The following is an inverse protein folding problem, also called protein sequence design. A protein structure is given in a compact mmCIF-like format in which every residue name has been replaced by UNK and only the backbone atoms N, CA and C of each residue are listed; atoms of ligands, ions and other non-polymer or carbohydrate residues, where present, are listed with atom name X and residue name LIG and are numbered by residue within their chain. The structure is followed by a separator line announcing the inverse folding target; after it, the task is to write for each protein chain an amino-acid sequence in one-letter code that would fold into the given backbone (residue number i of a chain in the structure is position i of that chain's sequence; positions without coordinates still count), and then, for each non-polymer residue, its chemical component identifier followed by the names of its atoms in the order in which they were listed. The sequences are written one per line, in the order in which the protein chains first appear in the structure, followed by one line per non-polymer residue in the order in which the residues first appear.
data_IF_803354951838
#
_entry.id   IF_803354951838
#
_cell.length_a   1.000
_cell.length_b   1.000
_cell.length_c   1.000
_cell.angle_alpha   90.00
_cell.angle_beta   90.00
_cell.angle_gamma   90.00
#
_symmetry.space_group_name_H-M   'P 1'
#
loop_
_entity.id
_entity.type
_entity.pdbx_description
1 polymer ?
#
# COMPACT_ATOMS: atom_id res chain seq x y z
N UNK A 1 -15.25 -4.54 -10.54
CA UNK A 1 -13.48 -3.86 -9.76
C UNK A 1 -13.10 -3.34 -10.93
N UNK A 2 -12.56 -2.14 -10.39
CA UNK A 2 -11.70 -1.36 -11.69
C UNK A 2 -10.61 -1.62 -11.35
N UNK A 3 -9.86 -1.68 -12.50
CA UNK A 3 -8.71 -1.92 -12.44
C UNK A 3 -7.39 -0.35 -12.28
N UNK A 4 -6.62 -0.54 -11.25
CA UNK A 4 -5.42 0.33 -10.72
C UNK A 4 -4.33 0.23 -10.44
N UNK A 5 -3.57 0.55 -11.17
CA UNK A 5 -1.62 0.57 -10.67
C UNK A 5 -1.11 2.05 -10.50
N UNK A 6 -0.11 1.45 -9.36
CA UNK A 6 0.76 2.91 -8.75
C UNK A 6 2.37 2.20 -9.33
N UNK A 7 2.55 3.34 -10.33
CA UNK A 7 4.42 3.12 -10.55
C UNK A 7 4.89 3.82 -9.45
N UNK A 8 6.63 2.96 -9.06
CA UNK A 8 7.38 3.28 -7.76
C UNK A 8 7.30 5.09 -8.78
N UNK A 9 7.10 5.80 -7.45
CA UNK A 9 7.69 7.12 -7.67
C UNK A 9 9.52 7.08 -7.98
N UNK A 10 9.87 6.80 -7.00
CA UNK A 10 11.46 6.75 -7.33
C UNK A 10 11.69 5.92 -8.62
N UNK A 11 11.56 4.94 -8.78
CA UNK A 11 11.70 4.20 -9.94
C UNK A 11 12.03 4.90 -11.36
N UNK A 12 12.56 4.52 -12.03
CA UNK A 12 12.53 4.36 -13.95
C UNK A 12 11.04 3.69 -14.32
N UNK A 13 9.84 4.53 -14.91
CA UNK A 13 8.96 4.22 -15.36
C UNK A 13 9.29 2.91 -16.85
N UNK A 14 9.33 2.15 -17.22
CA UNK A 14 9.60 1.52 -18.33
C UNK A 14 8.96 1.85 -19.65
N UNK A 15 10.34 2.24 -20.49
CA UNK A 15 10.04 3.42 -21.70
C UNK A 15 9.68 2.23 -22.70
N UNK A 16 9.33 1.60 -23.27
CA UNK A 16 9.39 0.45 -24.08
C UNK A 16 8.07 0.81 -24.50
N UNK A 17 7.88 0.70 -26.10
CA UNK A 17 6.65 0.90 -26.64
C UNK A 17 5.94 -0.14 -26.43
N UNK A 18 4.50 0.20 -26.06
CA UNK A 18 3.19 -0.76 -25.51
C UNK A 18 1.69 0.06 -25.63
N UNK A 19 0.64 -0.83 -26.03
CA UNK A 19 0.41 -0.07 -26.54
C UNK A 19 -1.42 1.02 -25.59
N UNK A 20 -0.91 0.61 -24.37
CA UNK A 20 -1.17 1.42 -23.16
C UNK A 20 -0.72 1.64 -22.13
N UNK A 21 -0.77 2.70 -21.69
CA UNK A 21 -0.22 2.49 -20.23
C UNK A 21 -0.65 1.18 -19.03
N UNK A 22 -2.01 0.80 -19.73
CA UNK A 22 -2.33 -0.21 -18.77
C UNK A 22 -1.68 -1.60 -19.13
N UNK A 23 -1.20 -1.67 -20.53
CA UNK A 23 -0.77 -2.88 -20.69
C UNK A 23 0.53 -2.66 -20.61
N UNK A 24 1.27 -1.61 -20.19
CA UNK A 24 2.55 -1.46 -19.92
C UNK A 24 2.82 -1.96 -18.16
N UNK A 25 1.37 -1.27 -17.28
CA UNK A 25 1.50 -1.91 -15.70
C UNK A 25 1.37 -3.20 -15.62
N UNK A 26 0.52 -3.55 -16.52
CA UNK A 26 0.21 -5.14 -16.67
C UNK A 26 1.29 -6.51 -16.84
N UNK A 27 2.21 -5.75 -17.90
CA UNK A 27 3.66 -6.19 -18.05
C UNK A 27 4.97 -6.23 -17.00
N UNK A 28 4.90 -4.59 -16.64
CA UNK A 28 5.98 -4.38 -15.71
C UNK A 28 6.28 -4.99 -14.25
N UNK A 29 8.01 -5.61 -13.90
CA UNK A 29 7.83 -6.27 -12.90
C UNK A 29 7.18 -5.80 -11.52
N UNK A 30 6.82 -6.59 -10.57
CA UNK A 30 6.33 -6.19 -9.30
C UNK A 30 7.30 -5.53 -8.49
N UNK A 31 8.79 -5.10 -8.49
CA UNK A 31 9.48 -4.43 -8.26
C UNK A 31 8.74 -3.02 -8.69
N UNK A 32 8.72 -2.73 -9.83
CA UNK A 32 8.44 -1.17 -10.41
C UNK A 32 6.61 -0.64 -10.28
N UNK A 33 5.86 -1.49 -10.33
CA UNK A 33 4.37 -1.19 -10.16
C UNK A 33 3.77 -2.02 -9.44
N UNK A 34 2.91 -1.24 -8.51
CA UNK A 34 1.67 -2.72 -7.25
C UNK A 34 0.56 -1.93 -8.15
N UNK A 35 0.03 -3.34 -8.41
CA UNK A 35 -1.32 -3.71 -8.82
C UNK A 35 -2.34 -3.86 -7.61
N UNK A 36 -3.95 -3.02 -8.48
CA UNK A 36 -4.96 -3.70 -7.97
C UNK A 36 -4.61 -5.83 -7.52
N UNK A 37 -4.72 -6.06 -8.43
CA UNK A 37 -4.74 -7.62 -8.68
C UNK A 37 -3.67 -8.16 -7.62
N UNK A 38 -2.65 -7.46 -7.46
CA UNK A 38 -1.35 -7.99 -6.77
C UNK A 38 -2.01 -8.19 -5.02
N UNK A 39 -3.24 -7.74 -5.00
CA UNK A 39 -4.05 -8.34 -3.53
C UNK A 39 -4.95 -8.96 -3.62
N UNK A 40 -4.76 -10.78 -3.78
CA UNK A 40 -5.38 -11.56 -4.10
C UNK A 40 -6.41 -11.66 -3.04
N UNK A 41 -6.25 -11.14 -1.57
CA UNK A 41 -7.65 -11.43 -0.57
C UNK A 41 -8.48 -9.98 -0.90
N UNK A 42 -9.77 -10.40 -1.07
CA UNK A 42 -10.80 -9.31 -1.30
C UNK A 42 -10.73 -8.19 0.15
N UNK A 43 -10.42 -8.33 0.85
CA UNK A 43 -10.57 -7.28 2.00
C UNK A 43 -9.21 -5.98 1.83
N UNK A 44 -8.32 -6.65 1.70
CA UNK A 44 -6.88 -5.59 1.14
C UNK A 44 -6.85 -5.63 0.02
N UNK A 45 -7.65 -5.35 -0.91
CA UNK A 45 -7.78 -4.81 -2.10
C UNK A 45 -8.62 -3.45 -2.12
N UNK A 46 -9.53 -3.94 -1.20
CA UNK A 46 -10.65 -2.41 -1.04
C UNK A 46 -10.04 -1.60 -0.01
N UNK A 47 -9.23 -2.06 0.82
CA UNK A 47 -8.67 -1.43 1.41
C UNK A 47 -7.30 -0.66 0.59
N UNK A 48 -6.55 -1.32 0.31
CA UNK A 48 -6.07 -0.58 -1.16
C UNK A 48 -6.56 0.28 -2.37
N UNK A 49 -7.43 -0.13 -2.18
CA UNK A 49 -8.16 0.76 -3.93
C UNK A 49 -9.22 2.41 -3.07
N UNK A 50 -9.11 1.95 -1.23
CA UNK A 50 -10.08 2.91 -0.94
C UNK A 50 -8.39 4.13 -0.79
N UNK A 51 -7.82 3.89 -0.16
CA UNK A 51 -6.64 4.52 0.12
C UNK A 51 -5.97 4.78 -1.22
N UNK A 52 -5.90 4.55 -2.16
CA UNK A 52 -5.29 5.68 -3.21
C UNK A 52 -6.20 5.72 -4.07
N UNK A 53 -7.67 6.05 -3.53
CA UNK A 53 -8.81 6.81 -4.07
C UNK A 53 -8.43 8.23 -3.14
N UNK A 54 -8.17 7.90 -2.00
CA UNK A 54 -8.15 8.93 -1.02
C UNK A 54 -7.25 9.90 -1.40
N UNK A 55 -5.27 9.11 -2.06
CA UNK A 55 -4.57 9.94 -2.66
C UNK A 55 -4.89 10.57 -3.89
N UNK A 56 -5.52 10.37 -4.46
CA UNK A 56 -5.88 10.69 -5.80
C UNK A 56 -6.89 12.19 -5.32
N UNK A 57 -7.12 12.57 -4.68
CA UNK A 57 -7.86 13.39 -4.17
C UNK A 57 -6.92 14.17 -3.41
N UNK A 58 -5.95 14.15 -3.39
CA UNK A 58 -4.73 15.29 -1.82
C UNK A 58 -4.45 15.64 -3.54
N UNK A 59 -4.17 16.97 -2.49
CA UNK A 59 -4.28 18.41 -3.37
C UNK A 59 -3.14 19.13 -2.52
N UNK A 60 -2.19 19.80 -3.12
CA UNK A 60 -1.06 20.79 -2.16
C UNK A 60 0.00 20.81 -2.95
N UNK A 61 1.04 21.25 -1.76
CA UNK A 61 2.71 21.13 -2.73
C UNK A 61 3.04 20.15 -2.99
N UNK A 62 3.15 20.10 -4.70
CA UNK A 62 3.81 18.77 -5.28
C UNK A 62 4.81 18.53 -4.59
N UNK A 63 5.55 18.75 -4.38
CA UNK A 63 7.20 17.84 -3.64
C UNK A 63 6.71 17.12 -2.10
N UNK A 64 5.17 17.61 -1.38
CA UNK A 64 5.18 17.17 -0.29
C UNK A 64 3.96 16.02 -0.97
N UNK A 65 3.15 16.11 -1.76
CA UNK A 65 2.73 15.33 -2.13
C UNK A 65 2.88 14.37 -2.88
N UNK A 66 4.41 14.39 -3.53
CA UNK A 66 5.26 13.12 -4.09
C UNK A 66 5.71 12.15 -2.71
N UNK A 67 5.98 13.02 -1.58
CA UNK A 67 6.87 12.05 -0.77
C UNK A 67 5.61 11.35 -0.11
N UNK A 68 4.08 11.92 0.22
CA UNK A 68 2.74 10.99 0.36
C UNK A 68 2.81 9.84 -0.71
N UNK A 69 3.25 10.35 -1.77
CA UNK A 69 2.84 9.53 -2.54
C UNK A 69 3.87 7.86 -2.76
N UNK A 70 5.53 8.43 -2.32
CA UNK A 70 5.76 7.70 -1.92
C UNK A 70 5.85 6.56 -0.65
N UNK A 71 5.25 7.33 0.12
CA UNK A 71 4.77 6.47 1.58
C UNK A 71 3.86 5.50 1.10
N UNK A 72 2.76 6.13 -0.15
CA UNK A 72 1.47 4.83 0.01
C UNK A 72 1.85 3.82 -1.10
N UNK A 73 3.12 4.51 -2.15
CA UNK A 73 3.76 3.06 -2.69
C UNK A 73 4.43 2.19 -1.65
N UNK A 74 5.41 2.57 -0.44
CA UNK A 74 6.01 1.54 0.28
C UNK A 74 4.97 1.21 1.18
N UNK A 75 4.03 1.68 1.49
CA UNK A 75 2.66 0.87 2.21
C UNK A 75 2.18 -0.37 1.76
N UNK A 76 1.68 -0.03 0.28
CA UNK A 76 0.85 -0.86 -0.88
C UNK A 76 2.13 -1.90 -0.74
N UNK A 77 3.58 -2.16 -1.09
CA UNK A 77 4.80 -2.79 -1.80
C UNK A 77 4.52 -3.67 -0.18
N UNK A 78 4.42 -3.34 1.22
CA UNK A 78 4.74 -4.15 2.50
C UNK A 78 3.37 -4.96 2.24
N UNK A 79 1.75 -4.25 2.29
CA UNK A 79 1.24 -4.70 2.05
C UNK A 79 0.79 -6.39 1.54
N UNK A 80 1.42 -5.83 0.14
CA UNK A 80 1.49 -7.21 -0.27
C UNK A 80 2.35 -7.85 -0.64
N UNK A 81 3.36 -7.56 0.32
CA UNK A 81 4.49 -8.87 0.73
C UNK A 81 4.10 -9.39 1.84
N UNK A 82 3.32 -8.81 2.56
CA UNK A 82 2.57 -9.39 4.00
C UNK A 82 1.69 -10.36 3.58
N UNK A 83 1.02 -10.80 2.36
CA UNK A 83 -0.41 -11.46 1.76
C UNK A 83 -0.01 -12.90 2.48
N UNK A 84 1.17 -13.54 2.12
CA UNK A 84 1.56 -14.96 2.25
C UNK A 84 1.73 -15.24 3.72
N UNK A 85 2.17 -14.51 4.87
CA UNK A 85 2.35 -14.56 5.90
C UNK A 85 0.82 -14.42 6.23
N UNK A 86 0.23 -13.64 5.92
CA UNK A 86 -1.19 -14.22 6.81
C UNK A 86 -1.99 -15.01 5.77
N UNK A 87 -1.70 -15.74 5.30
CA UNK A 87 -2.05 -17.18 4.75
C UNK A 87 -1.53 -18.28 5.12
N UNK A 88 -0.34 -17.90 5.88
CA UNK A 88 0.34 -18.86 6.78
C UNK A 88 -0.49 -18.74 7.68
N UNK A 89 -0.46 -17.58 8.50
CA UNK A 89 -0.91 -17.55 9.50
C UNK A 89 -2.84 -18.00 9.78
N UNK A 90 -3.19 -17.75 8.57
CA UNK A 90 -4.68 -17.97 8.59
C UNK A 90 -4.92 -19.97 8.55
N UNK A 91 -3.85 -20.41 8.06
CA UNK A 91 -3.81 -22.02 8.29
C UNK A 91 -3.27 -22.91 9.19
N UNK A 92 -2.53 -22.17 10.49
CA UNK A 92 -1.56 -22.67 10.94
C UNK A 92 -2.74 -23.27 12.18
N UNK A 93 -3.22 -24.55 12.08
CA UNK A 93 -3.40 -25.38 12.96
C UNK A 93 -3.14 -24.56 14.72
N UNK A 94 -4.05 -24.54 15.36
CA UNK A 94 -3.12 -24.45 16.98
C UNK A 94 -2.31 -25.67 17.87
N UNK A 95 -1.31 -25.79 17.76
CA UNK A 95 -0.65 -26.83 18.54
C UNK A 95 -0.28 -25.94 19.28
N UNK A 96 -0.36 -27.37 20.84
CA UNK A 96 0.38 -26.52 22.01
C UNK A 96 2.01 -26.73 22.05
N UNK A 97 2.61 -25.62 22.02
CA UNK A 97 4.02 -25.68 21.53
C UNK A 97 4.63 -24.60 20.75
N UNK A 98 3.76 -24.45 19.80
CA UNK A 98 4.14 -23.26 18.32
C UNK A 98 3.54 -21.85 18.58
N UNK A 99 2.47 -22.16 19.79
CA UNK A 99 1.81 -20.68 19.84
C UNK A 99 2.84 -19.53 20.14
N UNK A 100 4.32 -19.76 20.51
CA UNK A 100 5.36 -18.30 20.17
C UNK A 100 5.55 -18.46 19.07
N UNK A 101 5.51 -19.37 18.43
CA UNK A 101 6.07 -19.33 16.58
C UNK A 101 5.22 -18.48 16.14
N UNK A 102 3.91 -18.76 15.97
CA UNK A 102 2.74 -17.35 15.87
C UNK A 102 2.70 -16.09 15.95
N UNK A 103 2.96 -16.50 17.46
CA UNK A 103 2.56 -14.78 18.40
C UNK A 103 3.83 -13.36 17.70
N UNK A 104 5.14 -14.13 17.57
CA UNK A 104 5.96 -12.69 16.68
C UNK A 104 5.12 -12.46 14.95
N UNK A 105 5.12 -12.97 14.49
CA UNK A 105 4.29 -12.71 13.04
C UNK A 105 3.60 -12.38 13.10
N UNK A 106 2.35 -12.54 14.05
CA UNK A 106 0.80 -12.25 14.51
C UNK A 106 1.49 -10.79 14.49
N UNK A 107 1.79 -10.09 15.64
CA UNK A 107 1.90 -8.48 15.98
C UNK A 107 2.96 -8.26 15.35
N UNK A 108 3.74 -8.75 14.49
CA UNK A 108 4.14 -7.49 13.52
C UNK A 108 3.80 -7.25 12.32
N UNK A 109 2.86 -8.34 12.08
CA UNK A 109 1.80 -8.08 11.03
C UNK A 109 0.44 -6.98 11.45
N UNK A 110 0.07 -7.49 12.51
CA UNK A 110 -0.80 -6.43 13.55
C UNK A 110 -0.51 -5.15 13.90
N UNK A 111 0.77 -4.69 14.06
CA UNK A 111 1.73 -3.68 13.95
C UNK A 111 1.78 -2.72 12.62
N UNK A 112 1.69 -3.96 11.55
CA UNK A 112 1.71 -3.06 10.17
C UNK A 112 0.61 -2.87 10.01
N UNK A 113 -0.88 -3.50 10.41
CA UNK A 113 -2.17 -3.26 9.88
C UNK A 113 -2.86 -1.74 10.74
N UNK A 114 -1.40 -1.33 12.15
CA UNK A 114 -2.00 -0.41 12.28
C UNK A 114 -1.92 0.58 11.85
N UNK A 115 -0.06 0.77 11.41
CA UNK A 115 0.67 1.92 10.79
C UNK A 115 -0.05 2.08 9.39
N UNK A 116 -0.65 0.94 8.58
CA UNK A 116 -1.50 1.12 7.34
C UNK A 116 -2.79 2.13 7.54
N UNK A 117 -3.72 1.50 8.52
CA UNK A 117 -4.84 2.31 9.40
C UNK A 117 -4.76 3.15 9.58
N UNK A 118 -3.66 3.95 10.45
CA UNK A 118 -2.98 5.16 11.18
C UNK A 118 -2.97 5.95 9.25
N UNK A 119 -2.21 5.88 8.84
CA UNK A 119 -1.66 6.50 7.03
C UNK A 119 -3.11 6.37 6.56
N UNK A 120 -4.10 6.00 6.38
CA UNK A 120 -5.09 5.82 5.65
C UNK A 120 -6.37 7.33 6.15
N UNK A 121 -6.15 6.87 7.68
CA UNK A 121 -6.57 8.31 8.60
C UNK A 121 -6.49 9.66 8.27
N UNK A 122 -5.08 9.47 8.02
CA UNK A 122 -4.25 10.76 8.15
C UNK A 122 -4.20 11.39 6.37
N UNK A 123 -4.54 10.47 5.32
CA UNK A 123 -5.01 10.50 4.47
C UNK A 123 -6.12 11.39 4.25
N UNK A 124 -7.14 10.98 4.79
CA UNK A 124 -8.75 11.26 4.79
C UNK A 124 -9.05 12.35 5.72
N UNK A 125 -7.80 12.60 6.44
CA UNK A 125 -8.02 14.09 6.99
C UNK A 125 -7.16 14.98 6.19
N UNK A 126 -6.05 14.77 5.27
CA UNK A 126 -5.45 15.37 4.27
C UNK A 126 -6.45 15.85 3.07
N UNK A 127 -7.42 14.98 2.59
CA UNK A 127 -8.44 15.33 1.93
C UNK A 127 -9.28 16.34 2.26
N UNK A 128 -9.74 16.20 3.32
CA UNK A 128 -10.70 17.17 3.80
C UNK A 128 -9.98 18.54 4.30
N UNK A 129 -8.95 18.42 4.28
CA UNK A 129 -8.38 19.87 4.58
C UNK A 129 -6.58 19.68 4.52
N UNK A 130 -6.46 20.22 2.89
CA UNK A 130 -4.79 20.02 2.56
C UNK A 130 -4.20 21.21 3.48
N UNK A 131 -3.16 20.79 4.47
CA UNK A 131 -2.06 21.62 4.96
C UNK A 131 -0.99 21.30 5.00
N UNK A 132 0.33 22.19 4.70
CA UNK A 132 1.59 21.96 4.37
C UNK A 132 2.01 21.12 5.95
N UNK A 133 2.15 21.08 6.81
CA UNK A 133 1.93 20.43 8.02
C UNK A 133 1.63 19.40 7.95
N UNK A 134 0.08 18.90 7.77
CA UNK A 134 -0.76 17.46 7.46
C UNK A 134 0.00 16.64 6.56
N UNK A 135 0.41 17.40 5.44
CA UNK A 135 1.38 16.77 4.18
C UNK A 135 2.69 16.23 4.87
N UNK A 136 3.56 17.12 5.65
CA UNK A 136 4.90 16.50 6.21
C UNK A 136 4.28 15.47 7.38
N UNK A 137 3.71 15.81 7.99
CA UNK A 137 2.94 14.28 9.15
C UNK A 137 2.34 13.40 8.32
N UNK A 138 1.55 13.55 7.54
CA UNK A 138 1.35 11.75 6.34
C UNK A 138 2.55 11.31 6.07
N UNK A 139 3.36 12.35 5.16
CA UNK A 139 4.33 11.53 4.56
C UNK A 139 5.99 10.77 5.81
N UNK A 140 6.06 11.36 7.39
CA UNK A 140 6.50 11.04 7.98
C UNK A 140 5.85 10.08 8.59
N UNK A 141 4.59 9.13 8.20
CA UNK A 141 3.87 8.16 9.14
C UNK A 141 4.89 6.96 8.82
N UNK A 142 5.19 6.53 9.64
CA UNK A 142 5.87 4.42 9.63
C UNK A 142 5.26 3.45 10.16
#
# INVERSE_FOLDING_TARGET
MTFWWMWDPAGTVPVRRFRSEESLARSASGTQVVRSDDFTCPSQRRRATAVRSDFLRVTGDPVQVALVEQRLWTLLVALRRAQPLRDALATAVPKAGRAALVAEPSRELAEFDRRFDQFAAALQVLVADPTPEQLRHTAALD
#
